data_IF_338632251676
#
_entry.id   IF_338632251676
#
_cell.length_a   1.000
_cell.length_b   1.000
_cell.length_c   1.000
_cell.angle_alpha   90.00
_cell.angle_beta   90.00
_cell.angle_gamma   90.00
#
_symmetry.space_group_name_H-M   'P 1'
#
loop_
_entity.id
_entity.type
_entity.pdbx_description
1 polymer ?
#
# COMPACT_ATOMS: atom_id res chain seq x y z
N UNK A 1 -6.74 26.22 -21.75
CA UNK A 1 -5.68 26.43 -21.11
C UNK A 1 -5.99 26.76 -19.75
N UNK A 2 -5.07 25.99 -19.00
CA UNK A 2 -5.08 25.89 -17.60
C UNK A 2 -4.27 26.88 -17.14
N UNK A 3 -4.24 27.34 -15.46
CA UNK A 3 -3.39 28.57 -15.50
C UNK A 3 -2.18 28.23 -14.98
N UNK A 4 -0.94 28.44 -15.93
CA UNK A 4 -0.06 28.03 -15.94
C UNK A 4 0.97 28.92 -14.67
N UNK A 5 1.45 27.63 -13.98
CA UNK A 5 2.46 27.47 -13.00
C UNK A 5 3.45 28.88 -12.95
N UNK A 6 3.27 29.89 -12.64
CA UNK A 6 4.28 30.60 -12.53
C UNK A 6 5.87 29.91 -12.13
N UNK A 7 6.64 30.41 -13.37
CA UNK A 7 8.20 29.80 -13.09
C UNK A 7 8.95 30.10 -11.81
N UNK A 8 9.36 29.04 -11.31
CA UNK A 8 10.62 29.46 -9.93
C UNK A 8 10.86 30.82 -10.14
N UNK A 9 10.83 31.35 -11.34
CA UNK A 9 11.44 33.02 -11.19
C UNK A 9 10.77 33.89 -10.90
N UNK A 10 9.55 33.82 -10.94
CA UNK A 10 8.55 34.83 -10.53
C UNK A 10 8.33 34.72 -9.25
N UNK A 11 8.29 33.47 -8.53
CA UNK A 11 7.73 33.11 -7.05
C UNK A 11 8.88 33.96 -6.57
N UNK A 12 9.94 33.69 -6.61
CA UNK A 12 11.23 34.63 -5.83
C UNK A 12 11.14 35.15 -6.33
N UNK A 13 11.26 36.05 -7.60
CA UNK A 13 10.78 37.56 -7.79
C UNK A 13 9.82 38.19 -6.74
N UNK A 14 8.60 37.23 -6.36
CA UNK A 14 7.28 37.85 -5.32
C UNK A 14 8.16 38.11 -4.15
N UNK A 15 8.57 36.97 -3.72
CA UNK A 15 8.94 36.54 -2.32
C UNK A 15 10.62 37.70 -1.97
N UNK A 16 11.22 37.89 -3.00
CA UNK A 16 11.93 39.38 -3.19
C UNK A 16 11.54 40.05 -2.75
N UNK A 17 10.35 41.09 -3.50
CA UNK A 17 9.39 42.36 -3.77
C UNK A 17 9.08 42.27 -2.13
N UNK A 18 8.62 41.07 -1.74
CA UNK A 18 7.81 41.24 -0.32
C UNK A 18 9.47 41.19 0.65
N UNK A 19 10.44 40.74 0.73
CA UNK A 19 11.10 41.26 1.54
C UNK A 19 11.65 42.40 1.33
N UNK A 20 12.07 42.91 0.32
CA UNK A 20 12.35 44.42 0.23
C UNK A 20 11.21 45.50 0.80
N UNK A 21 10.37 45.09 0.53
CA UNK A 21 8.74 46.00 1.43
C UNK A 21 8.56 46.04 3.07
N UNK A 22 9.01 44.41 3.46
CA UNK A 22 9.26 44.56 4.37
C UNK A 22 10.26 44.45 5.46
N UNK A 23 11.45 45.07 4.87
CA UNK A 23 12.90 45.15 5.96
C UNK A 23 13.60 44.05 6.12
N UNK A 24 12.61 42.68 5.80
CA UNK A 24 13.30 41.28 6.16
C UNK A 24 14.47 41.23 4.97
N UNK A 25 15.70 40.60 5.23
CA UNK A 25 16.54 40.04 4.44
C UNK A 25 16.31 38.66 3.81
N UNK A 26 16.13 38.47 2.79
CA UNK A 26 16.30 37.04 2.32
C UNK A 26 16.91 36.07 3.00
N UNK A 27 18.08 36.56 3.55
CA UNK A 27 18.89 35.36 3.97
C UNK A 27 18.40 34.79 5.32
N UNK A 28 17.16 35.80 6.21
CA UNK A 28 16.82 35.42 7.51
C UNK A 28 14.93 34.36 6.98
N UNK A 29 14.81 34.57 5.52
CA UNK A 29 13.94 33.52 5.40
C UNK A 29 14.30 32.46 4.91
N UNK A 30 14.89 31.72 5.77
CA UNK A 30 14.99 29.86 5.45
C UNK A 30 13.52 29.26 4.95
N UNK A 31 13.26 29.49 3.92
CA UNK A 31 12.13 29.27 3.46
C UNK A 31 13.13 27.42 2.45
N UNK A 32 13.10 26.73 3.19
CA UNK A 32 13.45 25.47 2.95
C UNK A 32 12.29 25.12 1.88
N UNK A 33 12.29 24.83 0.65
CA UNK A 33 10.85 24.35 0.32
C UNK A 33 11.60 22.79 0.00
N UNK A 34 11.12 22.35 1.66
CA UNK A 34 11.13 20.75 1.98
C UNK A 34 10.20 20.22 1.04
N UNK A 35 10.85 19.34 0.28
CA UNK A 35 10.51 18.63 -0.75
C UNK A 35 10.06 16.96 -0.35
N UNK A 36 9.23 17.03 0.41
CA UNK A 36 8.35 15.85 1.02
C UNK A 36 7.47 14.70 0.06
N UNK A 37 8.03 13.69 0.09
CA UNK A 37 7.57 12.74 -0.78
C UNK A 37 6.11 12.30 -0.56
N UNK A 38 5.16 12.36 -1.27
CA UNK A 38 3.87 12.06 -1.04
C UNK A 38 3.37 10.68 -1.46
N UNK A 39 3.32 10.14 -0.03
CA UNK A 39 2.85 8.37 -0.06
C UNK A 39 1.44 8.41 -0.41
N UNK A 40 0.45 8.35 -1.08
CA UNK A 40 -0.67 7.80 -0.76
C UNK A 40 -1.40 6.56 -1.30
N UNK A 41 -2.01 5.64 0.43
CA UNK A 41 -1.95 4.82 0.36
C UNK A 41 -3.28 4.26 -0.13
N UNK A 42 -3.98 3.93 -1.36
CA UNK A 42 -5.06 3.63 -2.11
C UNK A 42 -5.76 2.55 -1.32
N UNK A 43 -6.77 2.18 -1.38
CA UNK A 43 -7.89 1.33 -1.01
C UNK A 43 -7.77 0.34 -1.73
N UNK A 44 -7.64 -1.14 -1.54
CA UNK A 44 -7.92 -2.25 -2.25
C UNK A 44 -9.22 -2.43 -2.85
N UNK A 45 -9.98 -2.99 -4.29
CA UNK A 45 -10.80 -2.88 -4.64
C UNK A 45 -11.11 -4.42 -4.88
N UNK A 46 -9.57 -5.44 -4.99
CA UNK A 46 -9.98 -6.81 -5.12
C UNK A 46 -10.83 -7.39 -4.07
N UNK A 47 -11.76 -7.99 -4.26
CA UNK A 47 -12.64 -9.04 -3.29
C UNK A 47 -11.67 -9.54 -2.41
N UNK A 48 -12.15 -9.73 -0.97
CA UNK A 48 -11.04 -10.71 0.02
C UNK A 48 -9.74 -9.90 -0.20
N UNK A 49 -9.20 -9.07 -0.98
CA UNK A 49 -8.17 -8.56 -0.19
C UNK A 49 -8.03 -7.30 0.70
N UNK A 50 -8.00 -8.37 2.10
CA UNK A 50 -7.88 -7.54 3.67
C UNK A 50 -6.54 -6.80 3.68
N UNK A 51 -5.21 -7.38 3.02
CA UNK A 51 -4.41 -6.71 3.51
C UNK A 51 -3.66 -5.52 3.00
N UNK A 52 -3.21 -4.65 3.24
CA UNK A 52 -2.73 -3.50 2.98
C UNK A 52 -0.50 -3.58 3.14
N UNK A 53 -0.44 -2.44 1.79
CA UNK A 53 0.75 -2.29 1.50
C UNK A 53 1.69 -1.97 2.90
N UNK A 54 0.82 -0.59 3.64
CA UNK A 54 1.45 0.15 4.29
C UNK A 54 0.63 -0.39 6.17
N UNK A 55 1.29 -0.86 7.24
CA UNK A 55 0.50 -1.12 7.91
C UNK A 55 0.21 0.76 9.29
N UNK A 56 -0.23 0.60 9.93
CA UNK A 56 -0.39 2.09 10.87
C UNK A 56 0.89 2.04 11.65
N UNK A 57 1.33 1.00 12.25
CA UNK A 57 3.19 1.30 12.44
C UNK A 57 4.20 1.56 11.86
N UNK A 58 4.37 1.13 10.11
CA UNK A 58 4.90 1.91 9.00
C UNK A 58 4.50 3.15 8.75
N UNK A 59 3.71 3.19 9.13
CA UNK A 59 2.76 5.23 8.63
C UNK A 59 3.57 5.53 10.24
N UNK A 60 3.49 5.29 10.83
CA UNK A 60 4.40 5.51 12.42
C UNK A 60 5.81 5.77 11.77
N UNK A 61 6.59 4.87 11.25
CA UNK A 61 7.61 4.97 11.20
C UNK A 61 8.00 5.67 9.90
N UNK A 62 6.91 6.16 9.39
CA UNK A 62 7.25 7.05 7.65
C UNK A 62 7.15 8.51 8.01
N UNK A 63 6.42 8.38 8.88
CA UNK A 63 5.94 10.59 9.20
C UNK A 63 7.03 10.89 9.80
N UNK A 64 8.20 9.83 10.54
CA UNK A 64 8.77 10.47 11.16
C UNK A 64 10.51 10.03 10.53
N UNK A 65 10.53 9.75 9.15
CA UNK A 65 11.49 9.36 8.53
C UNK A 65 11.71 10.64 7.92
N UNK A 66 13.03 10.92 7.61
CA UNK A 66 13.99 11.35 7.04
C UNK A 66 14.84 10.95 5.74
N UNK A 67 14.11 11.41 4.24
CA UNK A 67 14.86 11.03 2.84
C UNK A 67 16.36 11.76 3.29
N UNK A 68 17.24 10.84 3.03
CA UNK A 68 18.90 10.70 2.92
C UNK A 68 18.90 11.23 1.07
N UNK A 69 19.35 11.99 0.53
CA UNK A 69 20.08 12.48 -0.28
C UNK A 69 18.93 13.14 -1.11
N UNK A 70 17.89 13.40 -0.38
CA UNK A 70 15.80 14.17 -1.09
C UNK A 70 16.03 14.96 -0.85
N UNK A 71 16.84 16.47 -0.32
CA UNK A 71 16.47 17.52 0.73
C UNK A 71 16.07 17.69 1.95
N UNK A 72 15.86 18.36 2.65
CA UNK A 72 15.60 18.36 3.99
C UNK A 72 13.76 17.43 4.53
N UNK A 73 13.34 17.05 3.66
CA UNK A 73 12.31 16.31 3.09
C UNK A 73 11.80 14.67 3.90
N UNK A 74 11.01 15.06 4.72
CA UNK A 74 9.91 13.53 4.95
C UNK A 74 8.87 13.09 4.00
N UNK A 75 8.82 12.22 5.00
CA UNK A 75 7.40 11.59 4.25
C UNK A 75 5.82 12.17 4.23
N UNK A 76 5.18 12.64 3.18
CA UNK A 76 3.84 12.78 3.83
C UNK A 76 3.22 12.04 3.05
N UNK A 77 1.76 11.00 4.35
CA UNK A 77 1.13 10.54 3.76
C UNK A 77 -0.23 10.60 3.95
N UNK A 78 -1.04 9.74 2.92
CA UNK A 78 -2.19 10.45 2.76
C UNK A 78 -2.93 8.93 2.41
N UNK A 79 -3.74 7.88 3.65
CA UNK A 79 -4.38 6.88 3.73
C UNK A 79 -5.88 7.20 3.26
N UNK A 80 -6.40 6.14 2.11
CA UNK A 80 -7.76 6.02 1.87
C UNK A 80 -8.59 5.31 2.81
N UNK A 81 -9.77 5.97 3.40
CA UNK A 81 -10.95 4.83 3.87
C UNK A 81 -10.93 3.40 3.33
N UNK A 82 -10.82 2.55 4.45
CA UNK A 82 -10.95 1.07 3.67
C UNK A 82 -12.16 0.34 4.53
N UNK A 83 -13.30 -0.56 4.00
CA UNK A 83 -14.46 -1.14 4.74
C UNK A 83 -13.78 -2.67 4.71
N UNK A 84 -12.87 -3.04 3.56
CA UNK A 84 -12.31 -4.62 3.47
C UNK A 84 -11.05 -4.51 4.07
N UNK A 85 -10.13 -3.80 4.54
CA UNK A 85 -8.95 -3.58 5.00
C UNK A 85 -8.40 -4.13 6.75
N UNK A 86 -7.92 -5.03 6.90
CA UNK A 86 -7.82 -5.76 8.62
C UNK A 86 -7.42 -4.94 9.34
N UNK A 87 -6.78 -3.69 9.04
CA UNK A 87 -6.64 -2.69 9.87
C UNK A 87 -7.54 -1.52 10.02
N UNK A 88 -8.18 -1.02 10.74
CA UNK A 88 -8.95 0.14 10.88
C UNK A 88 -8.98 1.65 10.13
N UNK A 89 -9.72 1.91 10.36
CA UNK A 89 -9.29 3.65 9.23
C UNK A 89 -8.88 4.27 10.94
N UNK A 90 -9.67 3.93 12.19
CA UNK A 90 -9.26 4.76 13.28
C UNK A 90 -7.97 4.58 13.29
N UNK A 91 -7.21 3.75 13.13
CA UNK A 91 -6.05 3.00 13.48
C UNK A 91 -4.96 4.50 13.00
N UNK A 92 -5.23 4.19 11.63
CA UNK A 92 -4.77 5.49 10.36
C UNK A 92 -4.79 6.70 11.07
N UNK A 93 -6.28 7.05 11.43
CA UNK A 93 -6.36 8.70 11.74
C UNK A 93 -5.59 8.87 13.12
N UNK A 94 -5.47 8.48 13.88
CA UNK A 94 -4.93 8.45 15.31
C UNK A 94 -3.47 9.01 14.85
N UNK A 95 -2.63 8.67 14.01
CA UNK A 95 -1.34 9.17 13.85
C UNK A 95 -0.94 10.31 13.50
N UNK A 96 -0.63 11.02 14.14
CA UNK A 96 -0.38 12.75 13.37
C UNK A 96 0.57 12.70 12.34
N UNK A 97 -0.08 14.00 11.32
CA UNK A 97 1.21 13.75 9.99
C UNK A 97 0.74 12.73 8.88
N UNK A 98 -0.48 11.97 9.00
CA UNK A 98 -1.20 11.06 8.21
C UNK A 98 -2.70 11.65 8.03
N UNK A 99 -2.75 12.13 6.66
CA UNK A 99 -3.86 12.48 6.23
C UNK A 99 -4.90 11.51 5.84
N UNK A 100 -6.60 11.48 6.19
CA UNK A 100 -7.29 10.66 5.37
C UNK A 100 -8.26 11.12 4.20
N UNK A 101 -8.52 10.07 3.35
CA UNK A 101 -9.14 10.52 2.39
C UNK A 101 -9.97 9.41 1.95
N UNK A 102 -10.93 9.91 0.73
CA UNK A 102 -12.22 9.16 0.66
C UNK A 102 -12.00 7.81 0.14
N UNK A 103 -12.69 6.42 0.12
CA UNK A 103 -12.57 5.24 -0.63
C UNK A 103 -12.39 5.31 -2.39
N UNK A 104 -10.95 5.34 -2.98
CA UNK A 104 -10.79 4.84 -4.10
C UNK A 104 -10.81 6.88 -5.17
N UNK A 105 -10.36 7.60 -4.40
CA UNK A 105 -10.01 9.20 -4.06
C UNK A 105 -9.08 9.26 -4.87
N UNK A 106 -8.06 8.42 -5.29
CA UNK A 106 -6.54 8.02 -5.29
C UNK A 106 -6.49 8.93 -6.83
N UNK A 107 -7.35 8.80 -7.60
CA UNK A 107 -7.32 9.47 -9.16
C UNK A 107 -7.37 10.69 -9.37
N UNK A 108 -8.00 11.83 -8.12
CA UNK A 108 -7.74 13.17 -8.07
C UNK A 108 -6.41 13.33 -7.05
N UNK A 109 -5.87 12.62 -6.34
CA UNK A 109 -4.71 12.64 -5.71
C UNK A 109 -3.74 14.09 -6.65
N UNK A 110 -2.70 14.45 -5.48
CA UNK A 110 -1.74 15.64 -6.70
C UNK A 110 -0.44 14.82 -7.35
N UNK A 111 -0.57 15.42 -8.33
CA UNK A 111 0.10 14.34 -9.89
C UNK A 111 1.67 13.86 -8.78
N UNK A 112 2.32 14.59 -8.21
CA UNK A 112 3.38 14.24 -7.26
C UNK A 112 2.96 12.87 -6.68
N UNK A 113 2.13 12.59 -6.01
CA UNK A 113 1.87 11.67 -5.11
C UNK A 113 2.56 10.50 -5.94
N UNK A 114 3.14 9.43 -5.29
CA UNK A 114 2.81 7.96 -5.16
C UNK A 114 1.67 7.11 -5.35
N UNK A 115 1.22 6.19 -5.61
CA UNK A 115 -0.16 5.52 -5.06
C UNK A 115 0.44 4.54 -4.79
N UNK A 116 0.31 3.97 -3.71
CA UNK A 116 0.71 2.91 -3.01
C UNK A 116 -0.28 1.79 -2.81
N UNK A 117 -0.25 0.58 -3.24
CA UNK A 117 -1.21 -0.37 -3.44
C UNK A 117 -0.36 -1.97 -3.45
N UNK A 118 -1.16 -2.68 -3.25
CA UNK A 118 -0.98 -4.25 -2.90
C UNK A 118 -1.81 -4.99 -4.42
N UNK A 119 -2.58 -5.10 -4.94
CA UNK A 119 -2.99 -5.48 -5.61
C UNK A 119 -3.67 -4.54 -7.00
N UNK A 120 -3.67 -5.47 -8.11
CA UNK A 120 -3.89 -5.07 -9.87
C UNK A 120 -4.53 -3.74 -9.55
N UNK A 121 -4.63 -2.53 -10.15
CA UNK A 121 -5.53 -1.59 -10.45
C UNK A 121 -7.34 -2.22 -10.75
N UNK A 122 -8.27 -1.61 -10.70
CA UNK A 122 -9.83 -1.71 -11.45
C UNK A 122 -9.67 -1.45 -13.07
N UNK A 123 -10.46 -2.26 -13.90
CA UNK A 123 -10.58 -2.41 -15.16
C UNK A 123 -11.30 -0.38 -15.70
N UNK A 124 -10.39 -0.28 -16.41
CA UNK A 124 -10.77 1.50 -16.85
C UNK A 124 -9.72 1.32 -18.12
N UNK A 125 -10.67 2.07 -19.08
CA UNK A 125 -9.65 3.12 -20.19
C UNK A 125 -9.35 4.36 -20.01
N UNK A 126 -9.35 4.74 -18.40
CA UNK A 126 -9.11 6.23 -18.31
C UNK A 126 -7.31 5.83 -18.35
N UNK A 127 -6.69 7.25 -18.71
CA UNK A 127 -5.44 7.33 -18.61
C UNK A 127 -4.87 7.60 -17.18
N UNK A 128 -3.73 6.89 -16.56
CA UNK A 128 -2.83 6.94 -15.14
C UNK A 128 -1.87 8.01 -15.39
N UNK A 129 -2.15 8.29 -14.36
CA UNK A 129 -1.07 9.99 -14.68
C UNK A 129 -0.11 10.05 -13.43
N UNK A 130 -0.49 9.05 -12.26
CA UNK A 130 0.41 9.19 -11.15
C UNK A 130 1.49 8.24 -10.92
N UNK A 131 2.36 8.22 -10.35
CA UNK A 131 3.30 6.48 -10.18
C UNK A 131 2.61 5.67 -8.95
N UNK A 132 2.82 4.80 -9.85
CA UNK A 132 2.34 3.97 -8.70
C UNK A 132 3.23 2.36 -8.02
N UNK A 133 3.45 2.50 -6.91
CA UNK A 133 3.87 1.02 -6.25
C UNK A 133 3.12 -0.20 -6.06
N UNK A 134 2.66 -1.15 -6.95
CA UNK A 134 1.81 -1.81 -6.75
C UNK A 134 2.47 -3.24 -7.86
N UNK A 135 1.64 -4.38 -7.21
CA UNK A 135 1.61 -5.76 -8.35
C UNK A 135 1.13 -5.80 -9.03
N UNK A 136 1.61 -4.79 -10.23
CA UNK A 136 1.14 -4.83 -11.12
C UNK A 136 0.99 -6.24 -11.93
N UNK A 137 1.21 -7.14 -11.96
CA UNK A 137 1.32 -8.66 -13.02
C UNK A 137 0.92 -7.98 -14.14
N UNK A 138 2.09 -7.34 -14.79
CA UNK A 138 1.91 -6.65 -16.49
C UNK A 138 2.71 -7.26 -17.37
N UNK A 139 4.37 -8.09 -16.71
CA UNK A 139 5.35 -8.48 -17.17
C UNK A 139 5.72 -10.47 -17.73
N UNK A 140 4.57 -10.94 -17.71
CA UNK A 140 4.49 -12.18 -17.97
C UNK A 140 2.95 -12.44 -18.85
N UNK A 141 2.63 -11.37 -19.49
CA UNK A 141 1.53 -11.76 -20.38
C UNK A 141 0.27 -11.96 -20.03
N UNK A 142 0.11 -11.49 -18.92
CA UNK A 142 -1.00 -12.13 -17.67
C UNK A 142 -2.25 -11.39 -18.59
N UNK A 143 -3.63 -11.92 -18.72
CA UNK A 143 -4.69 -11.49 -19.21
C UNK A 143 -4.64 -9.78 -18.84
N UNK A 144 -4.99 -8.83 -19.88
CA UNK A 144 -5.64 -7.56 -19.18
C UNK A 144 -3.75 -6.47 -18.92
N UNK A 145 -2.83 -7.11 -19.29
CA UNK A 145 -1.28 -6.71 -18.92
C UNK A 145 -1.74 -5.27 -20.14
N UNK A 146 -1.83 -5.59 -21.69
CA UNK A 146 -1.37 -4.83 -22.44
C UNK A 146 -2.42 -3.11 -22.52
N UNK A 147 -3.87 -3.90 -21.86
CA UNK A 147 -4.36 -2.65 -21.25
C UNK A 147 -4.09 -1.36 -20.17
N UNK A 148 -3.29 -2.37 -19.23
CA UNK A 148 -2.73 -1.64 -18.27
C UNK A 148 -1.66 -0.75 -18.81
N UNK A 149 -0.68 -1.42 -19.54
CA UNK A 149 0.08 -0.47 -19.89
C UNK A 149 -0.11 0.54 -20.94
N UNK A 150 -1.05 0.41 -21.31
CA UNK A 150 -1.72 1.66 -22.56
C UNK A 150 -2.13 2.31 -21.40
N UNK A 151 -2.61 2.41 -20.85
CA UNK A 151 -3.35 3.78 -19.93
C UNK A 151 -2.09 4.07 -19.17
N UNK A 152 -1.03 3.68 -18.49
CA UNK A 152 0.19 4.13 -18.06
C UNK A 152 1.34 5.20 -19.05
N UNK A 153 1.05 4.52 -20.50
CA UNK A 153 1.71 5.23 -21.58
C UNK A 153 0.66 5.92 -21.93
N UNK A 154 -0.56 6.00 -22.01
CA UNK A 154 -1.32 7.14 -22.56
C UNK A 154 -1.55 8.86 -21.22
N UNK A 155 -1.37 8.13 -19.88
CA UNK A 155 -1.52 9.33 -19.06
C UNK A 155 -0.08 9.83 -18.76
N UNK A 156 1.22 9.38 -19.43
CA UNK A 156 2.86 9.61 -18.89
C UNK A 156 2.51 8.98 -17.49
N UNK A 157 2.03 8.28 -16.35
CA UNK A 157 2.46 7.84 -15.16
C UNK A 157 3.63 6.98 -15.39
N UNK A 158 3.72 5.60 -14.57
CA UNK A 158 4.81 5.15 -14.34
C UNK A 158 4.26 3.89 -12.97
N UNK A 159 4.86 2.71 -13.79
CA UNK A 159 4.82 1.29 -12.45
C UNK A 159 5.77 1.41 -11.54
N UNK A 160 5.97 0.88 -11.15
CA UNK A 160 7.44 0.55 -9.58
C UNK A 160 6.27 -0.90 -9.11
N UNK A 161 6.76 -1.88 -9.86
CA UNK A 161 6.33 -2.86 -9.82
C UNK A 161 7.10 -3.82 -8.61
N UNK A 162 6.59 -3.86 -7.57
CA UNK A 162 7.09 -4.49 -6.12
C UNK A 162 7.35 -6.32 -6.35
N UNK A 163 6.63 -6.74 -7.45
CA UNK A 163 7.49 -7.68 -7.90
C UNK A 163 8.56 -8.32 -7.92
N UNK A 164 9.33 -6.97 -8.61
CA UNK A 164 10.69 -6.98 -9.37
C UNK A 164 11.67 -6.03 -8.85
N UNK A 165 11.19 -5.73 -7.48
CA UNK A 165 12.39 -4.42 -6.79
C UNK A 165 13.31 -5.54 -6.34
N UNK A 166 14.56 -4.47 -6.45
CA UNK A 166 16.30 -5.52 -6.30
C UNK A 166 16.18 -4.08 -5.35
N UNK A 167 17.72 -4.93 -4.96
CA UNK A 167 18.80 -3.68 -4.13
C UNK A 167 19.62 -3.68 -5.63
N UNK A 168 21.03 -2.66 -4.87
CA UNK A 168 22.06 -2.66 -6.03
C UNK A 168 23.14 -3.78 -5.61
N UNK A 169 22.44 -4.86 -5.04
CA UNK A 169 23.12 -6.27 -5.75
C UNK A 169 22.49 -6.72 -6.76
N UNK A 170 21.25 -6.39 -7.20
CA UNK A 170 20.29 -7.40 -7.45
C UNK A 170 19.55 -8.42 -6.74
N UNK A 171 19.26 -8.23 -5.41
CA UNK A 171 18.49 -9.21 -4.89
C UNK A 171 17.42 -8.31 -4.43
N UNK A 172 16.67 -9.37 -4.68
CA UNK A 172 14.65 -8.94 -4.21
C UNK A 172 14.65 -8.37 -3.08
N UNK A 173 14.11 -7.30 -2.67
CA UNK A 173 13.69 -6.52 -1.36
C UNK A 173 12.07 -6.52 -0.94
N UNK A 174 11.49 -7.38 -1.62
CA UNK A 174 10.28 -7.46 -1.84
C UNK A 174 9.25 -8.03 -0.60
N UNK A 175 8.49 -7.92 -0.03
CA UNK A 175 7.80 -7.88 1.01
C UNK A 175 7.51 -9.89 0.52
N UNK A 176 7.96 -10.94 1.19
CA UNK A 176 7.65 -11.83 1.36
C UNK A 176 6.46 -12.42 2.07
N UNK A 177 5.63 -13.11 1.39
CA UNK A 177 4.52 -13.60 2.20
C UNK A 177 4.56 -15.51 1.83
N UNK A 178 6.00 -15.65 1.57
CA UNK A 178 5.79 -17.23 1.88
C UNK A 178 6.19 -17.31 2.84
N UNK A 179 6.75 -17.52 4.31
CA UNK A 179 6.71 -17.86 5.72
C UNK A 179 4.86 -18.24 5.95
N UNK A 180 4.48 -16.95 6.11
CA UNK A 180 2.80 -16.81 5.81
C UNK A 180 1.90 -17.51 4.94
N UNK A 181 2.51 -17.99 3.94
CA UNK A 181 1.51 -18.82 2.67
C UNK A 181 1.87 -20.16 3.64
N UNK A 182 3.01 -20.36 3.67
CA UNK A 182 3.59 -21.68 3.89
C UNK A 182 2.72 -22.32 5.30
N UNK A 183 2.55 -21.16 6.43
CA UNK A 183 1.50 -21.69 7.42
C UNK A 183 0.54 -22.19 6.94
N UNK A 184 -0.53 -21.01 6.93
CA UNK A 184 -1.86 -21.02 6.13
C UNK A 184 -1.91 -22.40 5.40
N UNK A 185 -0.86 -22.81 4.61
CA UNK A 185 -1.48 -23.87 3.68
C UNK A 185 -0.99 -24.50 4.49
N UNK A 186 -0.36 -25.25 5.72
CA UNK A 186 -0.18 -25.95 6.45
C UNK A 186 -1.56 -26.02 7.56
N UNK A 187 -1.89 -25.19 8.12
CA UNK A 187 -3.25 -25.01 8.59
C UNK A 187 -4.00 -25.69 7.87
N UNK A 188 -4.40 -25.04 6.86
CA UNK A 188 -6.01 -25.66 6.27
C UNK A 188 -5.34 -27.24 5.82
N UNK A 189 -4.64 -27.37 5.62
CA UNK A 189 -3.98 -28.99 5.19
C UNK A 189 -4.44 -30.06 6.44
N UNK A 190 -4.15 -29.47 7.44
CA UNK A 190 -4.19 -29.85 8.91
C UNK A 190 -5.89 -30.11 9.44
N UNK A 191 -6.88 -29.06 8.50
CA UNK A 191 -7.72 -28.66 9.06
C UNK A 191 -9.05 -29.54 8.26
N UNK A 192 -8.42 -30.27 6.88
CA UNK A 192 -8.83 -30.54 5.89
C UNK A 192 -8.58 -32.46 6.27
N UNK A 193 -7.50 -32.88 7.01
CA UNK A 193 -7.46 -34.09 7.30
C UNK A 193 -7.87 -34.10 8.52
N UNK A 194 -8.02 -33.23 9.81
CA UNK A 194 -9.00 -33.45 10.65
C UNK A 194 -10.61 -33.78 10.20
N UNK A 195 -10.93 -32.79 8.90
CA UNK A 195 -12.47 -32.89 8.65
C UNK A 195 -12.49 -34.40 8.42
N UNK A 196 -11.72 -35.05 7.41
CA UNK A 196 -12.31 -35.97 6.64
C UNK A 196 -11.90 -37.30 7.96
N UNK A 197 -11.42 -37.38 8.94
CA UNK A 197 -11.33 -38.49 9.94
C UNK A 197 -12.54 -38.08 10.83
N UNK A 198 -13.17 -36.63 11.38
CA UNK A 198 -14.31 -36.83 11.53
C UNK A 198 -15.72 -36.82 11.06
N UNK A 199 -15.75 -36.38 9.50
CA UNK A 199 -16.89 -36.94 8.81
C UNK A 199 -16.21 -37.08 7.12
N UNK A 200 -16.40 -38.48 7.53
CA UNK A 200 -15.64 -39.33 6.14
C UNK A 200 -16.59 -38.78 4.79
N UNK A 201 -17.75 -38.41 4.90
CA UNK A 201 -19.03 -38.43 3.85
C UNK A 201 -19.13 -36.84 3.65
N UNK A 202 -18.64 -36.07 4.41
CA UNK A 202 -19.13 -34.30 4.55
C UNK A 202 -17.95 -33.66 3.64
N UNK A 203 -18.33 -32.96 2.72
CA UNK A 203 -17.51 -31.87 1.76
C UNK A 203 -16.87 -30.85 3.08
N UNK A 204 -15.11 -30.62 3.21
CA UNK A 204 -14.87 -29.31 3.82
C UNK A 204 -15.39 -27.97 3.68
N UNK A 205 -16.89 -27.68 4.66
CA UNK A 205 -16.91 -25.78 4.36
C UNK A 205 -15.80 -25.15 4.21
N UNK A 206 -16.33 -23.40 3.88
CA UNK A 206 -15.31 -22.74 3.35
C UNK A 206 -14.80 -22.24 4.60
N UNK A 207 -13.62 -22.44 4.53
CA UNK A 207 -12.59 -21.32 5.05
C UNK A 207 -12.61 -20.21 4.99
N UNK A 208 -13.07 -19.31 6.62
CA UNK A 208 -12.98 -17.68 6.24
C UNK A 208 -11.08 -17.46 6.97
N UNK A 209 -10.91 -16.49 6.78
CA UNK A 209 -9.42 -15.36 7.23
C UNK A 209 -9.95 -15.88 8.86
N UNK A 210 -8.73 -15.41 9.42
CA UNK A 210 -8.52 -15.46 10.61
C UNK A 210 -8.09 -13.88 10.87
N UNK A 211 -8.28 -13.07 12.11
CA UNK A 211 -7.46 -11.78 12.21
C UNK A 211 -6.48 -12.01 12.59
N UNK A 212 -5.98 -13.20 13.75
CA UNK A 212 -4.29 -13.22 14.07
C UNK A 212 -3.92 -14.69 13.87
N UNK A 213 -2.89 -14.71 14.11
CA UNK A 213 -1.88 -16.19 14.11
C UNK A 213 -2.68 -17.24 15.14
N UNK A 214 -2.27 -16.26 16.02
CA UNK A 214 -3.11 -17.05 17.39
C UNK A 214 -4.50 -17.95 17.19
N UNK A 215 -5.23 -17.24 16.33
CA UNK A 215 -7.27 -18.14 16.25
C UNK A 215 -6.69 -19.12 15.36
N UNK A 216 -5.55 -18.98 14.28
CA UNK A 216 -5.76 -19.75 13.34
C UNK A 216 -4.63 -21.12 13.94
N UNK A 217 -3.69 -20.84 15.12
CA UNK A 217 -3.32 -22.17 16.09
C UNK A 217 -4.67 -22.48 16.67
N UNK A 218 -5.03 -22.19 16.83
CA UNK A 218 -5.82 -22.21 18.26
C UNK A 218 -7.15 -23.16 17.60
N UNK A 219 -7.48 -22.72 16.57
CA UNK A 219 -8.54 -23.28 16.05
C UNK A 219 -7.84 -24.98 15.23
N UNK A 220 -6.40 -24.78 14.59
CA UNK A 220 -6.07 -25.93 14.59
C UNK A 220 -6.09 -27.40 15.51
N UNK A 221 -5.38 -26.10 17.09
CA UNK A 221 -4.83 -27.31 17.90
C UNK A 221 -6.41 -27.87 18.52
N UNK A 222 -7.54 -27.21 17.74
CA UNK A 222 -8.98 -27.94 18.97
C UNK A 222 -9.00 -29.08 17.91
N UNK A 223 -8.89 -28.65 16.65
CA UNK A 223 -9.54 -29.81 15.82
C UNK A 223 -8.44 -31.39 15.85
N UNK A 224 -7.12 -31.17 16.19
CA UNK A 224 -6.18 -32.06 16.63
C UNK A 224 -6.41 -33.01 17.74
N UNK A 225 -6.90 -32.08 18.97
CA UNK A 225 -7.83 -32.60 20.17
C UNK A 225 -9.26 -33.48 19.66
N UNK A 226 -9.51 -33.30 19.11
CA UNK A 226 -11.14 -33.83 18.55
C UNK A 226 -10.81 -35.31 17.90
N UNK A 227 -9.57 -35.20 17.13
CA UNK A 227 -9.15 -36.51 16.55
C UNK A 227 -8.01 -37.43 17.63
N UNK A 228 -7.52 -36.78 18.39
CA UNK A 228 -7.05 -37.55 19.46
C UNK A 228 -8.30 -38.09 20.12
N UNK A 229 -9.02 -37.68 20.57
CA UNK A 229 -10.05 -38.13 21.66
C UNK A 229 -10.91 -39.37 21.06
N UNK A 230 -11.00 -38.75 19.50
CA UNK A 230 -11.64 -40.31 18.48
C UNK A 230 -11.18 -41.22 18.28
N UNK A 231 -9.96 -40.94 18.35
CA UNK A 231 -8.68 -42.18 18.11
C UNK A 231 -8.12 -42.64 19.65
N UNK A 232 -8.49 -42.20 20.53
CA UNK A 232 -8.28 -42.43 21.93
C UNK A 232 -6.41 -42.65 22.55
N UNK A 233 -5.52 -41.19 21.52
CA UNK A 233 -4.81 -40.85 21.79
C UNK A 233 -4.34 -40.20 23.24
#
# INVERSE_FOLDING_TARGET
>A
MGPGREPKEKFLKKIGRICVDTGVELSTLNVQVVMAVHLWLRAEKKPNERRTHLTPEKCKELVKAVIAGGGDGGFKLTVELSEQRIFKDEEYASISGVEMASTGSWPSAPKEAFIVGLKELPESKDPVIHRHIFYAHAYKNQTGWAELLHRFVKGGGSIFDIEFMTDDNGKCVVPVFSTMAGLCGMAVGVIAWCHQQLNPDVALPSISAYDDEDQMLAFVKSKLKEIAKKKAL
#
